data_IF_812300200117
#
_entry.id   IF_812300200117
#
_cell.length_a   1.000
_cell.length_b   1.000
_cell.length_c   1.000
_cell.angle_alpha   90.00
_cell.angle_beta   90.00
_cell.angle_gamma   90.00
#
_symmetry.space_group_name_H-M   'P 1'
#
loop_
_entity.id
_entity.type
_entity.pdbx_description
1 polymer ?
#
# COMPACT_ATOMS: atom_id res chain seq x y z
N UNK A 1 4.42 -63.75 -26.85
CA UNK A 1 4.59 -62.65 -25.78
C UNK A 1 3.38 -62.53 -24.62
N UNK A 2 3.79 -62.78 -22.95
CA UNK A 2 2.49 -62.58 -22.58
C UNK A 2 2.50 -61.36 -21.76
N UNK A 3 1.75 -60.60 -21.68
CA UNK A 3 1.82 -58.90 -20.90
C UNK A 3 0.57 -59.44 -19.83
N UNK A 4 1.18 -59.69 -18.57
CA UNK A 4 0.24 -59.49 -17.11
C UNK A 4 0.20 -58.33 -17.09
N UNK A 5 -1.16 -57.81 -16.61
CA UNK A 5 -1.86 -56.37 -16.10
C UNK A 5 -2.40 -57.09 -14.61
N UNK A 6 -1.85 -58.08 -13.87
CA UNK A 6 -2.62 -58.12 -13.03
C UNK A 6 -1.68 -57.60 -11.64
N UNK A 7 -0.42 -57.76 -11.70
CA UNK A 7 0.68 -57.38 -10.48
C UNK A 7 0.18 -56.05 -9.74
N UNK A 8 0.29 -56.07 -8.53
CA UNK A 8 -0.23 -55.09 -7.79
C UNK A 8 0.19 -53.51 -8.30
N UNK A 9 -0.64 -52.13 -8.62
CA UNK A 9 -0.26 -50.77 -8.94
C UNK A 9 0.94 -50.44 -7.94
N UNK A 10 1.46 -49.46 -8.39
CA UNK A 10 2.31 -48.35 -7.44
C UNK A 10 1.73 -47.59 -6.66
N UNK A 11 2.20 -47.14 -5.56
CA UNK A 11 1.85 -46.26 -4.83
C UNK A 11 2.07 -44.94 -4.59
N UNK A 12 1.08 -44.04 -4.60
CA UNK A 12 1.74 -42.11 -4.30
C UNK A 12 1.79 -41.51 -2.95
N UNK A 13 2.24 -41.71 -2.07
CA UNK A 13 2.59 -40.36 -1.08
C UNK A 13 2.57 -39.18 -1.48
N UNK A 14 0.85 -38.12 -1.07
CA UNK A 14 0.66 -37.13 -1.13
C UNK A 14 1.73 -35.90 -1.13
N UNK A 15 1.35 -35.68 0.07
CA UNK A 15 2.72 -35.02 0.48
C UNK A 15 2.00 -33.76 1.27
N UNK A 16 2.37 -32.33 1.31
CA UNK A 16 1.65 -31.29 2.28
C UNK A 16 1.66 -30.23 1.39
N UNK A 17 0.65 -30.03 0.94
CA UNK A 17 0.71 -28.11 0.54
C UNK A 17 0.91 -27.37 1.51
N UNK A 18 2.30 -26.39 0.71
CA UNK A 18 2.47 -25.12 1.73
C UNK A 18 1.93 -23.78 0.94
N UNK A 19 0.97 -23.12 1.80
CA UNK A 19 1.01 -21.70 0.96
C UNK A 19 1.30 -20.47 1.43
N UNK A 20 1.47 -19.52 0.98
CA UNK A 20 1.57 -18.31 1.64
C UNK A 20 1.11 -17.66 2.30
N UNK A 21 0.96 -16.79 3.39
CA UNK A 21 0.31 -15.90 4.06
C UNK A 21 0.48 -14.64 4.59
N UNK A 22 0.21 -13.65 3.17
CA UNK A 22 0.04 -12.10 3.07
C UNK A 22 1.48 -11.49 3.00
N UNK A 23 2.87 -12.77 2.32
CA UNK A 23 3.86 -12.07 1.93
C UNK A 23 3.89 -11.48 0.35
N UNK A 24 2.89 -11.47 -0.46
CA UNK A 24 2.90 -10.54 -1.66
C UNK A 24 1.35 -10.35 -1.98
N UNK A 25 1.54 -8.94 -1.90
CA UNK A 25 -0.33 -8.33 -2.88
C UNK A 25 -0.72 -9.05 -3.86
N UNK A 26 0.61 -9.49 -4.64
CA UNK A 26 0.91 -9.94 -6.12
C UNK A 26 -0.21 -11.43 -6.28
N UNK A 27 0.24 -12.27 -5.35
CA UNK A 27 -0.45 -13.62 -5.44
C UNK A 27 0.35 -14.32 -4.37
N UNK A 28 -0.49 -15.50 -4.35
CA UNK A 28 0.05 -16.86 -3.01
C UNK A 28 1.04 -17.74 -4.06
N UNK A 29 2.00 -18.04 -3.59
CA UNK A 29 2.97 -19.03 -3.95
C UNK A 29 2.67 -19.96 -2.90
N UNK A 30 3.05 -20.98 -3.83
CA UNK A 30 2.76 -22.75 -3.37
C UNK A 30 3.44 -23.52 -3.80
N UNK A 31 4.07 -24.30 -2.59
CA UNK A 31 4.42 -25.24 -2.85
C UNK A 31 4.09 -26.57 -2.39
N UNK A 32 4.99 -27.78 -2.74
CA UNK A 32 4.30 -29.08 -2.44
C UNK A 32 5.22 -30.05 -1.78
N UNK A 33 5.77 -30.40 -0.71
CA UNK A 33 6.52 -30.87 0.13
C UNK A 33 6.12 -32.03 0.60
N UNK A 34 7.56 -33.20 0.63
CA UNK A 34 7.22 -35.02 0.81
C UNK A 34 6.10 -35.58 -0.02
N UNK A 35 5.96 -35.09 -1.28
CA UNK A 35 5.41 -35.89 -2.50
C UNK A 35 6.73 -37.07 -2.64
N UNK A 36 6.09 -38.50 -2.75
CA UNK A 36 6.57 -39.77 -3.07
C UNK A 36 6.04 -40.90 -4.57
N UNK A 37 7.02 -41.39 -4.76
CA UNK A 37 5.69 -42.10 -5.57
C UNK A 37 6.98 -43.86 -5.02
N UNK A 38 5.96 -44.90 -5.40
CA UNK A 38 6.73 -46.40 -4.88
C UNK A 38 6.51 -47.32 -6.20
N UNK A 39 6.93 -47.83 -6.91
CA UNK A 39 6.75 -49.27 -7.82
C UNK A 39 5.88 -50.02 -6.82
N UNK A 40 4.85 -50.81 -7.61
CA UNK A 40 4.24 -51.99 -7.22
C UNK A 40 5.14 -53.26 -6.99
N UNK A 41 4.70 -53.80 -5.93
CA UNK A 41 4.86 -54.47 -5.11
C UNK A 41 5.79 -56.09 -6.49
N UNK A 42 6.53 -56.38 -6.30
CA UNK A 42 6.89 -57.93 -7.00
C UNK A 42 6.58 -58.91 -7.24
N UNK A 43 6.09 -59.53 -8.64
CA UNK A 43 5.60 -60.96 -8.78
C UNK A 43 6.57 -61.76 -8.77
N UNK A 44 6.66 -63.22 -8.75
CA UNK A 44 7.02 -64.39 -9.50
C UNK A 44 6.51 -64.38 -10.22
N UNK A 45 7.34 -64.83 -11.58
CA UNK A 45 6.82 -65.32 -12.95
C UNK A 45 7.48 -66.88 -12.94
N UNK A 46 6.72 -67.70 -13.15
CA UNK A 46 7.45 -69.25 -13.64
C UNK A 46 6.55 -69.00 -14.95
N UNK A 47 7.07 -70.19 -15.97
CA UNK A 47 6.59 -70.68 -17.34
C UNK A 47 6.61 -72.22 -17.02
N UNK A 48 5.70 -73.30 -17.77
CA UNK A 48 5.82 -74.57 -18.38
C UNK A 48 5.03 -74.75 -19.36
N UNK A 49 5.75 -76.08 -20.03
CA UNK A 49 4.82 -76.00 -21.01
C UNK A 49 4.08 -77.47 -20.87
N UNK A 50 2.61 -77.23 -21.68
CA UNK A 50 1.97 -78.51 -21.58
C UNK A 50 1.46 -78.68 -22.95
N UNK A 51 1.89 -80.13 -22.76
CA UNK A 51 1.52 -81.36 -23.75
C UNK A 51 1.05 -82.68 -23.44
N UNK A 52 0.00 -83.42 -22.85
CA UNK A 52 -0.64 -84.51 -22.41
C UNK A 52 0.24 -84.86 -20.99
N UNK A 53 1.29 -84.13 -20.52
CA UNK A 53 1.75 -83.99 -19.20
C UNK A 53 2.14 -82.66 -19.17
N UNK A 54 2.44 -82.57 -17.58
CA UNK A 54 3.04 -81.06 -17.58
C UNK A 54 4.71 -81.02 -17.20
N UNK A 55 5.54 -80.58 -18.12
CA UNK A 55 6.86 -80.12 -17.77
C UNK A 55 7.47 -79.57 -16.35
N UNK A 56 8.78 -79.60 -15.99
CA UNK A 56 9.37 -78.53 -15.43
C UNK A 56 9.14 -76.90 -15.28
N UNK A 57 8.83 -76.64 -14.26
CA UNK A 57 8.70 -74.95 -14.11
C UNK A 57 9.86 -74.71 -14.46
N UNK A 58 10.10 -73.70 -14.99
CA UNK A 58 10.82 -72.34 -15.76
C UNK A 58 11.76 -72.19 -14.31
N UNK A 59 13.22 -71.49 -14.22
CA UNK A 59 13.45 -70.72 -13.36
C UNK A 59 12.37 -69.48 -12.89
N UNK A 60 12.16 -68.88 -11.64
CA UNK A 60 11.65 -67.82 -11.64
C UNK A 60 12.21 -66.56 -11.88
N UNK A 61 11.62 -65.65 -12.85
CA UNK A 61 11.76 -64.24 -12.98
C UNK A 61 10.83 -63.49 -11.92
N UNK A 62 11.29 -62.03 -11.62
CA UNK A 62 10.42 -61.09 -10.83
C UNK A 62 10.51 -60.20 -12.09
N UNK A 63 8.78 -59.80 -11.41
CA UNK A 63 8.66 -58.56 -12.74
C UNK A 63 7.87 -57.47 -11.50
N UNK A 64 7.52 -56.36 -11.73
CA UNK A 64 6.67 -55.11 -11.26
C UNK A 64 6.15 -54.37 -12.17
N UNK A 65 5.11 -53.47 -11.75
CA UNK A 65 4.69 -52.74 -12.36
C UNK A 65 5.56 -51.18 -12.38
N UNK A 66 6.63 -50.72 -13.03
CA UNK A 66 7.11 -49.36 -13.48
C UNK A 66 5.70 -48.19 -13.06
N UNK A 67 6.50 -47.13 -12.01
CA UNK A 67 5.51 -45.74 -12.09
C UNK A 67 5.77 -44.92 -13.70
N UNK A 68 4.93 -43.95 -13.57
CA UNK A 68 5.46 -43.23 -14.79
C UNK A 68 5.63 -41.80 -13.92
N UNK A 69 6.29 -40.47 -14.27
CA UNK A 69 6.58 -39.35 -13.69
C UNK A 69 5.08 -39.09 -13.14
N UNK A 70 5.36 -38.14 -12.49
CA UNK A 70 4.43 -37.55 -11.42
C UNK A 70 3.81 -36.29 -12.56
N UNK A 71 2.97 -36.12 -12.48
CA UNK A 71 1.60 -35.02 -12.91
C UNK A 71 1.03 -34.65 -11.52
N UNK A 72 0.92 -32.93 -11.66
CA UNK A 72 0.24 -32.22 -10.45
C UNK A 72 -0.71 -31.37 -11.03
N UNK A 73 -1.51 -30.94 -10.57
CA UNK A 73 -2.53 -30.03 -10.72
C UNK A 73 -2.60 -29.69 -8.92
N UNK A 74 -2.56 -27.86 -9.24
CA UNK A 74 -3.14 -27.16 -8.16
C UNK A 74 -4.71 -27.16 -8.49
N UNK A 75 -4.79 -27.26 -7.49
CA UNK A 75 -6.66 -26.53 -6.62
C UNK A 75 -6.96 -25.78 -5.60
N UNK A 76 -7.73 -24.62 -5.77
CA UNK A 76 -8.20 -23.70 -4.79
C UNK A 76 -10.02 -24.40 -4.47
N UNK A 77 -10.10 -23.68 -3.70
CA UNK A 77 -11.28 -23.70 -2.34
C UNK A 77 -12.19 -22.44 -3.21
N UNK A 78 -13.27 -22.54 -3.52
CA UNK A 78 -13.96 -21.38 -4.04
C UNK A 78 -14.06 -20.06 -2.92
N UNK A 79 -14.06 -20.83 -1.34
CA UNK A 79 -14.34 -19.80 -0.53
C UNK A 79 -13.35 -19.91 0.45
N UNK A 80 -13.79 -19.25 1.97
CA UNK A 80 -13.01 -19.53 2.97
C UNK A 80 -12.74 -20.82 4.03
N UNK A 81 -13.40 -21.73 3.81
CA UNK A 81 -13.40 -23.28 3.86
C UNK A 81 -13.11 -23.89 3.16
N UNK A 82 -12.13 -25.27 3.79
CA UNK A 82 -11.64 -26.13 3.08
C UNK A 82 -12.46 -27.20 1.96
N UNK A 83 -12.91 -26.45 1.39
CA UNK A 83 -13.99 -27.37 0.50
C UNK A 83 -13.92 -26.49 -0.72
N UNK A 84 -15.05 -27.53 -1.58
CA UNK A 84 -15.10 -27.06 -3.38
C UNK A 84 -14.12 -26.50 -3.82
N UNK A 85 -13.11 -27.46 -3.83
CA UNK A 85 -11.83 -26.92 -4.94
C UNK A 85 -12.29 -27.45 -6.15
N UNK A 86 -11.80 -26.46 -6.79
CA UNK A 86 -11.52 -26.22 -8.65
C UNK A 86 -10.39 -26.15 -8.70
N UNK A 87 -9.79 -26.76 -10.13
CA UNK A 87 -8.49 -26.59 -10.66
C UNK A 87 -7.86 -25.23 -10.92
N UNK A 88 -6.90 -24.51 -10.65
CA UNK A 88 -6.12 -23.48 -11.31
C UNK A 88 -5.49 -23.55 -12.38
N UNK A 89 -5.93 -22.85 -13.60
CA UNK A 89 -5.71 -22.97 -14.84
C UNK A 89 -4.21 -23.25 -14.83
N UNK A 90 -3.33 -23.41 -15.96
CA UNK A 90 -1.51 -24.02 -15.65
C UNK A 90 -0.93 -24.10 -14.55
N UNK A 91 -1.96 -24.57 -12.94
CA UNK A 91 -0.88 -24.60 -12.67
C UNK A 91 -0.58 -26.24 -12.33
N UNK A 92 0.56 -26.94 -13.39
CA UNK A 92 0.55 -28.17 -12.90
C UNK A 92 1.92 -28.79 -12.81
N UNK A 93 2.67 -27.82 -12.16
CA UNK A 93 4.31 -27.98 -10.89
C UNK A 93 3.84 -28.31 -9.74
N UNK A 94 4.85 -28.44 -8.86
CA UNK A 94 5.47 -28.65 -7.96
C UNK A 94 5.47 -27.38 -6.82
N UNK A 95 6.03 -26.18 -7.72
CA UNK A 95 5.68 -24.81 -7.41
C UNK A 95 4.65 -24.31 -8.24
N UNK A 96 3.76 -23.50 -7.56
CA UNK A 96 2.82 -22.25 -8.40
C UNK A 96 3.04 -21.29 -7.82
N UNK A 97 2.81 -20.15 -8.58
CA UNK A 97 1.91 -18.72 -8.46
C UNK A 97 0.56 -18.35 -8.15
N UNK A 98 0.25 -18.45 -7.65
CA UNK A 98 -1.49 -17.90 -8.10
C UNK A 98 -2.38 -16.17 -7.73
N UNK A 99 -1.63 -15.70 -9.10
CA UNK A 99 -1.72 -14.40 -8.95
C UNK A 99 -3.64 -14.11 -9.08
N UNK A 100 -4.62 -15.06 -9.24
CA UNK A 100 -5.62 -15.12 -9.31
C UNK A 100 -6.30 -15.17 -8.07
N UNK A 101 -6.11 -15.20 -6.73
CA UNK A 101 -6.34 -15.17 -5.43
C UNK A 101 -6.77 -13.97 -5.19
N UNK A 102 -8.27 -13.78 -4.29
CA UNK A 102 -8.51 -13.03 -3.84
C UNK A 102 -7.64 -11.49 -3.41
N UNK A 103 -7.71 -10.12 -4.12
CA UNK A 103 -6.66 -8.99 -4.11
C UNK A 103 -6.88 -8.64 -2.67
N UNK A 104 -7.97 -9.04 -1.92
CA UNK A 104 -8.90 -8.01 -0.42
C UNK A 104 -8.19 -9.29 0.67
N UNK A 105 -7.60 -10.42 0.25
CA UNK A 105 -6.45 -11.22 1.55
C UNK A 105 -7.31 -12.09 2.22
N UNK A 106 -8.59 -11.99 1.04
CA UNK A 106 -9.37 -13.52 1.34
C UNK A 106 -8.97 -14.83 1.34
N UNK A 107 -8.85 -15.49 2.86
CA UNK A 107 -8.31 -16.87 2.74
C UNK A 107 -8.92 -17.58 1.77
N UNK A 108 -8.07 -18.14 0.75
CA UNK A 108 -8.50 -19.58 0.48
C UNK A 108 -7.42 -20.81 0.58
N UNK A 109 -8.08 -22.12 0.17
CA UNK A 109 -7.23 -23.31 0.70
C UNK A 109 -6.99 -23.85 -0.36
N UNK A 110 -5.30 -24.62 -0.45
CA UNK A 110 -4.94 -25.26 -1.69
C UNK A 110 -4.56 -26.24 -1.61
N UNK A 111 -4.71 -27.37 -2.13
CA UNK A 111 -4.32 -28.55 -2.69
C UNK A 111 -3.72 -28.71 -4.12
N UNK A 112 -2.88 -29.78 -3.88
CA UNK A 112 -2.18 -30.51 -5.26
C UNK A 112 -3.08 -31.77 -5.37
N UNK A 113 -3.42 -31.82 -6.63
CA UNK A 113 -3.99 -33.32 -7.21
C UNK A 113 -2.77 -34.42 -7.91
N UNK A 114 -2.04 -35.50 -7.57
CA UNK A 114 -0.92 -35.98 -8.09
C UNK A 114 -1.70 -37.41 -8.40
N UNK A 115 -0.54 -37.03 -9.75
CA UNK A 115 -1.06 -38.80 -10.41
C UNK A 115 0.23 -39.38 -11.14
N UNK A 116 -0.02 -40.66 -11.59
CA UNK A 116 1.27 -41.39 -12.12
C UNK A 116 0.45 -42.20 -13.05
N UNK A 117 1.33 -42.73 -14.50
CA UNK A 117 1.06 -43.76 -14.69
C UNK A 117 1.27 -45.26 -13.92
N UNK A 118 0.06 -46.48 -13.56
CA UNK A 118 0.29 -47.36 -12.84
C UNK A 118 -0.10 -47.25 -11.54
N UNK A 119 -0.31 -45.80 -11.01
CA UNK A 119 -0.97 -45.40 -9.84
C UNK A 119 -2.46 -45.17 -9.48
N UNK A 120 -3.10 -45.01 -8.46
CA UNK A 120 -4.14 -44.30 -8.00
C UNK A 120 -3.77 -42.89 -8.15
N UNK A 121 -4.65 -42.12 -8.41
CA UNK A 121 -4.95 -40.12 -8.16
C UNK A 121 -4.70 -40.03 -7.08
N UNK A 122 -4.04 -39.28 -5.78
CA UNK A 122 -4.24 -39.00 -4.67
C UNK A 122 -4.08 -37.19 -4.56
N UNK A 123 -4.45 -36.89 -3.48
CA UNK A 123 -4.62 -35.31 -3.00
C UNK A 123 -3.94 -35.26 -1.85
N UNK A 124 -2.94 -34.32 -1.94
CA UNK A 124 -2.08 -33.46 -0.67
C UNK A 124 -2.82 -33.19 0.25
N UNK A 125 -2.36 -32.97 1.40
CA UNK A 125 -3.01 -31.95 2.76
C UNK A 125 -3.13 -31.02 2.09
N UNK A 126 -4.13 -30.02 2.32
CA UNK A 126 -4.46 -28.85 1.84
C UNK A 126 -3.70 -27.98 3.01
N UNK A 127 -3.51 -26.59 2.74
CA UNK A 127 -3.09 -25.80 3.25
C UNK A 127 -4.01 -23.97 2.83
N UNK A 128 -3.64 -23.35 4.25
CA UNK A 128 -4.65 -21.68 3.75
C UNK A 128 -3.25 -21.04 3.31
N UNK A 129 -3.62 -20.06 2.35
CA UNK A 129 -3.20 -18.69 1.52
C UNK A 129 -3.99 -17.52 1.31
N UNK A 130 -3.19 -16.52 1.42
CA UNK A 130 -3.66 -14.95 1.16
C UNK A 130 -3.26 -14.24 0.40
N UNK A 131 -3.30 -13.24 -0.12
CA UNK A 131 -2.32 -12.13 -0.78
C UNK A 131 -2.31 -11.29 0.26
N UNK A 132 -1.72 -10.23 0.66
CA UNK A 132 -1.38 -9.06 2.02
C UNK A 132 -2.89 -8.58 1.05
N UNK A 133 -3.65 -8.39 2.05
CA UNK A 133 -4.70 -6.82 1.84
C UNK A 133 -4.02 -6.02 1.28
N UNK A 134 -4.14 -5.12 0.20
CA UNK A 134 -3.46 -3.43 0.47
C UNK A 134 -4.29 -2.92 1.30
N UNK A 135 -3.71 -1.69 1.97
CA UNK A 135 -4.32 -0.80 2.95
C UNK A 135 -5.33 -0.67 2.40
N UNK A 136 -6.29 -0.40 3.06
CA UNK A 136 -8.07 -0.25 3.17
C UNK A 136 -8.07 1.27 2.97
N UNK A 137 -8.85 1.82 2.14
CA UNK A 137 -8.91 2.95 2.29
C UNK A 137 -9.59 3.68 3.10
N UNK A 138 -9.69 4.11 3.82
CA UNK A 138 -10.13 5.09 5.53
C UNK A 138 -10.88 6.22 4.91
N UNK A 139 -11.85 6.04 4.47
CA UNK A 139 -12.44 7.57 4.19
C UNK A 139 -13.25 7.75 5.14
N UNK A 140 -12.98 7.11 6.51
CA UNK A 140 -13.75 7.71 7.69
C UNK A 140 -12.78 8.62 8.39
N UNK A 141 -11.33 8.91 7.77
CA UNK A 141 -10.15 9.39 8.38
C UNK A 141 -9.95 10.16 8.00
N UNK A 142 -10.10 11.71 9.11
CA UNK A 142 -10.68 12.85 8.50
C UNK A 142 -8.94 13.80 8.85
N UNK A 143 -8.34 12.87 9.77
CA UNK A 143 -7.04 13.45 9.91
C UNK A 143 -7.33 14.80 11.32
N UNK A 144 -6.19 15.69 11.38
CA UNK A 144 -6.13 16.95 11.98
C UNK A 144 -6.95 17.92 11.17
N UNK A 145 -7.66 17.54 9.98
CA UNK A 145 -8.71 18.25 9.56
C UNK A 145 -9.87 18.85 10.39
N UNK A 146 -10.46 17.91 11.45
CA UNK A 146 -11.26 19.18 12.51
C UNK A 146 -12.46 19.40 11.76
N UNK A 147 -13.35 18.67 11.74
CA UNK A 147 -14.97 19.23 10.76
C UNK A 147 -14.81 17.71 9.96
N UNK A 148 -15.83 19.11 8.98
CA UNK A 148 -16.96 18.37 7.90
C UNK A 148 -15.76 18.06 6.77
N UNK A 149 -15.08 17.07 6.66
CA UNK A 149 -13.74 17.05 5.18
C UNK A 149 -14.75 16.99 4.29
N UNK A 150 -14.66 16.72 3.19
CA UNK A 150 -15.88 17.28 1.91
C UNK A 150 -15.10 16.73 0.45
N UNK A 151 -15.43 16.13 -0.37
CA UNK A 151 -14.91 15.72 -1.95
C UNK A 151 -15.90 16.68 -2.91
N UNK A 152 -15.14 18.68 -2.72
CA UNK A 152 -15.80 19.80 -2.92
C UNK A 152 -14.82 20.23 -4.00
N UNK A 153 -14.69 21.28 -4.54
CA UNK A 153 -14.26 22.17 -5.21
C UNK A 153 -14.24 23.83 -4.17
N UNK A 154 -12.99 24.02 -3.79
CA UNK A 154 -13.26 25.49 -3.24
C UNK A 154 -13.60 26.09 -4.52
N UNK A 155 -14.66 27.52 -4.33
CA UNK A 155 -14.73 28.05 -5.35
C UNK A 155 -14.36 29.81 -4.65
N UNK A 156 -14.07 29.84 -3.73
CA UNK A 156 -13.66 31.39 -2.83
C UNK A 156 -12.14 31.44 -3.48
N UNK A 157 -11.75 32.72 -4.24
CA UNK A 157 -10.65 32.63 -3.73
C UNK A 157 -9.87 33.91 -3.01
N UNK A 158 -9.05 33.44 -2.23
CA UNK A 158 -8.85 34.31 -1.20
C UNK A 158 -7.27 34.78 -1.25
N UNK A 159 -7.08 35.09 -2.63
CA UNK A 159 -6.22 36.03 -3.19
C UNK A 159 -4.43 35.46 -2.44
N UNK A 160 -4.62 33.65 -2.10
CA UNK A 160 -3.48 33.52 -1.23
C UNK A 160 -2.70 33.28 -2.79
N UNK A 161 -2.78 33.22 -4.04
CA UNK A 161 -2.11 33.11 -5.20
C UNK A 161 -1.01 34.76 -5.33
N UNK A 162 -1.63 35.78 -5.45
CA UNK A 162 -0.86 36.68 -5.38
C UNK A 162 0.10 37.19 -3.75
N UNK A 163 0.10 36.47 -2.63
CA UNK A 163 1.20 36.34 -1.95
C UNK A 163 2.01 35.68 -2.35
N UNK A 164 2.33 34.33 -2.66
CA UNK A 164 2.70 33.56 -3.69
C UNK A 164 3.72 33.93 -4.45
N UNK A 165 3.27 34.93 -5.15
CA UNK A 165 4.02 35.26 -6.31
C UNK A 165 4.42 36.55 -6.18
N UNK A 166 4.67 37.18 -4.72
CA UNK A 166 5.19 38.34 -4.08
C UNK A 166 6.30 37.86 -3.47
N UNK A 167 6.21 36.51 -2.95
CA UNK A 167 7.37 35.99 -2.54
C UNK A 167 8.98 35.62 -3.71
N UNK A 168 9.43 36.24 -3.35
CA UNK A 168 10.90 36.27 -4.21
C UNK A 168 11.62 35.00 -3.94
N UNK A 169 12.28 34.16 -5.00
CA UNK A 169 13.12 33.26 -5.25
C UNK A 169 14.11 33.65 -4.29
N UNK A 170 14.72 32.84 -2.80
CA UNK A 170 15.74 33.89 -1.88
C UNK A 170 17.25 33.03 -2.42
N UNK A 171 17.78 33.62 -2.70
CA UNK A 171 19.36 33.36 -2.70
C UNK A 171 19.93 31.97 -1.66
N UNK A 172 18.97 32.19 -0.58
CA UNK A 172 19.47 31.71 0.75
C UNK A 172 18.76 30.43 1.30
N UNK A 173 18.82 29.97 1.78
CA UNK A 173 18.26 28.76 2.01
C UNK A 173 16.69 29.09 3.26
N UNK A 174 17.21 30.67 3.77
CA UNK A 174 16.36 30.72 4.84
C UNK A 174 16.52 32.35 4.89
N UNK A 175 15.98 32.88 3.95
CA UNK A 175 16.29 34.17 4.09
C UNK A 175 15.76 34.84 5.48
N UNK A 176 16.04 35.81 5.85
CA UNK A 176 14.90 36.47 6.79
C UNK A 176 13.34 37.23 6.34
N UNK A 177 12.82 37.49 6.93
CA UNK A 177 11.39 37.95 6.61
C UNK A 177 11.20 38.66 5.69
N UNK A 178 10.80 39.03 4.84
CA UNK A 178 10.39 39.93 3.65
C UNK A 178 9.61 40.45 3.58
N UNK A 179 9.29 42.14 3.94
CA UNK A 179 8.54 42.76 3.51
C UNK A 179 7.89 42.52 2.44
N UNK A 180 6.00 42.36 2.65
CA UNK A 180 4.95 42.09 1.28
C UNK A 180 4.93 43.72 0.85
N UNK A 181 5.12 44.38 -0.59
CA UNK A 181 4.86 45.49 -0.60
C UNK A 181 4.23 45.59 -1.92
N UNK A 182 3.26 45.81 -2.00
CA UNK A 182 1.83 46.62 -1.48
C UNK A 182 1.93 44.88 -0.44
N UNK A 183 1.32 45.70 0.57
CA UNK A 183 0.30 44.42 1.48
C UNK A 183 -0.95 43.88 1.06
N UNK A 184 -0.97 42.56 1.23
CA UNK A 184 -1.90 41.86 0.95
C UNK A 184 -3.01 41.44 1.88
N UNK A 185 -4.29 41.82 0.99
CA UNK A 185 -5.21 41.40 1.56
C UNK A 185 -5.95 39.73 1.18
N UNK A 186 -6.01 38.68 2.21
CA UNK A 186 -6.31 37.84 2.17
C UNK A 186 -7.68 37.62 2.59
N UNK A 187 -8.69 37.21 2.01
CA UNK A 187 -10.33 37.00 2.37
C UNK A 187 -10.84 35.52 2.51
N UNK A 188 -11.30 35.54 3.40
CA UNK A 188 -12.26 33.74 3.93
C UNK A 188 -11.52 32.91 3.35
N UNK A 189 -10.43 32.85 3.30
CA UNK A 189 -9.57 31.80 2.86
C UNK A 189 -9.87 30.82 4.42
N UNK A 190 -10.09 29.34 4.32
CA UNK A 190 -10.26 28.26 4.70
C UNK A 190 -8.82 27.78 5.70
N UNK A 191 -9.07 27.39 6.87
CA UNK A 191 -7.82 27.24 7.40
C UNK A 191 -8.04 24.98 7.50
N UNK A 192 -7.40 25.02 7.05
CA UNK A 192 -7.22 22.91 6.55
C UNK A 192 -6.76 22.95 7.45
N UNK A 193 -5.66 22.95 8.43
CA UNK A 193 -4.76 22.18 9.31
C UNK A 193 -4.18 23.34 10.50
N UNK A 194 -3.99 22.46 11.32
CA UNK A 194 -2.89 23.45 12.71
C UNK A 194 -1.57 22.36 13.48
N UNK A 195 -0.68 23.49 13.61
CA UNK A 195 0.30 22.40 14.45
C UNK A 195 0.55 22.54 15.85
N UNK A 196 1.10 22.01 17.00
CA UNK A 196 1.34 22.05 17.64
C UNK A 196 1.44 23.18 18.72
N UNK A 197 1.68 24.33 18.28
CA UNK A 197 2.18 25.68 18.45
C UNK A 197 0.67 26.65 18.37
N UNK A 198 -0.69 26.81 19.04
CA UNK A 198 -2.05 27.55 19.04
C UNK A 198 -1.52 28.94 18.80
N UNK A 199 -1.90 29.15 17.19
CA UNK A 199 -2.30 30.36 16.63
C UNK A 199 -0.80 30.92 16.05
N UNK A 200 0.00 30.38 16.31
CA UNK A 200 1.26 31.16 15.49
C UNK A 200 1.76 30.18 13.61
N UNK A 201 0.59 28.53 14.18
CA UNK A 201 1.16 27.69 12.88
C UNK A 201 -0.18 27.01 12.39
N UNK A 202 -0.19 27.34 11.22
CA UNK A 202 -1.45 26.61 10.28
C UNK A 202 -1.74 27.17 9.37
N UNK A 203 -2.46 26.15 8.30
CA UNK A 203 -2.38 26.05 7.15
C UNK A 203 -3.73 26.95 6.23
N UNK A 204 -3.74 27.89 5.27
CA UNK A 204 -4.78 28.38 4.92
C UNK A 204 -4.89 27.96 3.31
N UNK A 205 -6.38 27.78 2.73
CA UNK A 205 -6.03 27.07 1.49
C UNK A 205 -7.55 28.09 1.00
N UNK A 206 -7.52 28.04 -0.44
CA UNK A 206 -8.55 28.89 -1.39
C UNK A 206 -8.63 27.86 -3.12
N UNK A 207 -9.45 28.34 -3.35
CA UNK A 207 -9.69 27.62 -4.97
C UNK A 207 -8.82 27.69 -5.63
N UNK A 208 -7.53 28.44 -5.36
CA UNK A 208 -6.23 28.20 -6.61
C UNK A 208 -4.83 27.42 -5.67
N UNK A 209 -4.74 27.42 -4.53
CA UNK A 209 -3.24 26.98 -3.44
C UNK A 209 -3.82 26.81 -2.14
N UNK A 210 -2.99 26.30 -1.27
CA UNK A 210 -3.03 26.44 0.16
C UNK A 210 -1.70 27.42 0.55
N UNK A 211 -1.25 27.76 1.54
CA UNK A 211 -0.02 28.15 1.59
C UNK A 211 -0.59 28.03 3.62
N UNK A 212 1.18 27.82 4.48
CA UNK A 212 1.11 28.42 5.24
C UNK A 212 1.53 29.11 6.18
N UNK A 213 1.24 29.53 7.25
CA UNK A 213 1.35 30.51 7.89
C UNK A 213 2.04 30.11 9.33
N UNK A 214 3.79 30.64 9.48
CA UNK A 214 4.58 30.44 10.25
C UNK A 214 4.66 31.89 10.78
N UNK A 215 4.06 32.27 11.60
CA UNK A 215 4.16 33.99 12.27
C UNK A 215 5.13 33.79 13.50
N UNK A 216 5.78 35.61 13.38
CA UNK A 216 6.86 35.21 14.55
C UNK A 216 6.48 36.34 15.82
N UNK A 217 5.09 36.45 15.34
CA UNK A 217 4.46 37.02 16.96
C UNK A 217 2.74 36.07 16.75
N UNK A 218 2.00 35.92 18.25
CA UNK A 218 0.81 35.41 18.11
C UNK A 218 0.01 36.10 17.90
N UNK A 219 -1.07 35.79 16.97
CA UNK A 219 -1.96 36.65 17.04
C UNK A 219 -2.63 37.27 17.92
N UNK A 220 -3.58 38.28 17.95
CA UNK A 220 -4.48 39.20 19.14
C UNK A 220 -4.83 37.96 20.28
N UNK A 221 -5.07 38.45 21.75
CA UNK A 221 -5.05 37.38 22.21
C UNK A 221 -6.88 37.26 22.50
N UNK A 222 -7.52 35.85 22.62
CA UNK A 222 -8.79 35.61 22.25
C UNK A 222 -8.83 34.91 20.47
N UNK A 223 -8.08 34.97 20.09
CA UNK A 223 -7.95 34.75 18.84
C UNK A 223 -7.32 32.81 18.64
N UNK A 224 -8.64 31.83 19.02
CA UNK A 224 -8.05 30.31 18.77
C UNK A 224 -8.29 29.86 17.55
N UNK A 225 -7.37 29.41 16.47
CA UNK A 225 -7.05 29.16 15.25
C UNK A 225 -7.81 27.65 15.43
N UNK A 226 -8.92 27.43 14.66
CA UNK A 226 -9.26 25.75 14.62
C UNK A 226 -9.65 25.46 12.98
N UNK A 227 -9.06 24.42 12.54
CA UNK A 227 -10.00 23.90 11.32
C UNK A 227 -11.37 23.83 10.89
N UNK A 228 -11.07 24.38 9.72
CA UNK A 228 -12.76 24.77 8.88
C UNK A 228 -13.10 26.39 9.42
N UNK A 229 -12.20 26.81 10.03
CA UNK A 229 -12.75 28.76 9.96
C UNK A 229 -12.70 29.38 8.88
N UNK A 230 -12.95 30.41 8.51
CA UNK A 230 -12.86 31.35 7.04
C UNK A 230 -12.57 32.61 8.02
N UNK A 231 -11.13 32.57 7.87
CA UNK A 231 -10.27 34.19 8.11
C UNK A 231 -10.08 35.21 6.88
N UNK A 232 -9.56 35.94 7.34
CA UNK A 232 -9.40 37.41 6.90
C UNK A 232 -8.23 38.15 7.48
N UNK A 233 -7.26 38.96 6.66
CA UNK A 233 -6.21 39.45 7.04
C UNK A 233 -5.50 40.05 6.31
N UNK A 234 -4.76 40.80 6.79
CA UNK A 234 -3.54 41.58 5.45
C UNK A 234 -2.15 41.00 5.73
N UNK A 235 -1.28 39.91 4.91
CA UNK A 235 -0.53 39.15 4.91
C UNK A 235 0.62 40.56 4.93
N UNK A 236 1.29 40.85 5.54
CA UNK A 236 2.71 42.19 5.64
C UNK A 236 4.16 41.68 5.33
N UNK A 237 4.10 40.44 5.52
CA UNK A 237 5.47 39.45 5.53
C UNK A 237 5.57 38.14 5.25
N UNK A 238 6.74 37.89 4.20
CA UNK A 238 6.66 36.51 3.61
C UNK A 238 7.93 36.16 4.01
N UNK A 239 8.18 34.30 4.61
CA UNK A 239 9.82 33.86 4.50
C UNK A 239 9.65 32.46 3.49
N UNK A 240 10.66 32.15 2.89
CA UNK A 240 10.55 30.76 2.51
C UNK A 240 11.79 30.25 3.79
N UNK A 241 11.32 28.61 3.55
CA UNK A 241 11.61 27.70 4.75
C UNK A 241 11.91 26.80 3.64
N UNK A 242 13.26 26.46 3.45
CA UNK A 242 13.54 24.85 3.11
C UNK A 242 12.87 24.43 1.67
N UNK A 243 13.23 26.42 0.94
CA UNK A 243 12.51 26.47 -0.35
C UNK A 243 10.47 26.39 -0.07
N UNK A 244 10.20 26.78 0.85
CA UNK A 244 8.69 26.30 0.42
C UNK A 244 7.96 28.14 1.48
N UNK A 245 7.05 28.76 0.34
CA UNK A 245 7.13 30.07 1.13
C UNK A 245 5.87 30.14 1.96
N UNK A 246 5.78 31.04 3.02
CA UNK A 246 5.49 30.92 4.34
C UNK A 246 4.93 32.45 4.04
N UNK A 247 3.84 32.76 5.29
CA UNK A 247 3.62 34.00 5.44
C UNK A 247 3.99 34.14 7.01
N UNK A 248 4.78 35.36 7.74
CA UNK A 248 5.34 34.99 8.78
C UNK A 248 4.91 36.50 9.73
N UNK A 249 4.07 37.22 8.64
CA UNK A 249 3.69 38.48 9.50
C UNK A 249 1.58 38.84 9.06
N UNK A 250 1.04 39.23 9.79
CA UNK A 250 0.00 39.37 9.44
C UNK A 250 -0.74 40.48 10.11
N UNK A 251 -1.65 41.85 9.37
CA UNK A 251 -2.15 42.50 10.42
C UNK A 251 -3.72 42.30 10.14
N UNK A 252 -4.61 43.46 10.86
CA UNK A 252 -6.47 43.06 11.09
C UNK A 252 -7.15 41.92 10.65
N UNK A 253 -5.97 40.54 11.31
CA UNK A 253 -6.87 38.96 11.77
C UNK A 253 -8.59 38.91 12.41
N UNK A 254 -8.90 38.43 10.97
CA UNK A 254 -10.56 38.11 11.80
C UNK A 254 -10.70 36.88 11.74
N UNK A 255 -11.55 35.40 12.12
CA UNK A 255 -12.23 34.93 11.47
C UNK A 255 -13.66 35.40 11.34
N UNK A 256 -13.90 35.15 9.77
CA UNK A 256 -15.42 35.15 10.02
C UNK A 256 -16.57 34.23 9.85
N UNK A 257 -16.26 32.78 9.77
CA UNK A 257 -16.89 31.82 9.93
C UNK A 257 -16.19 30.90 10.61
N UNK A 258 -17.21 29.55 11.41
CA UNK A 258 -16.67 28.57 11.98
C UNK A 258 -17.24 27.02 11.37
N UNK A 259 -16.89 25.65 11.28
CA UNK A 259 -17.23 24.75 11.39
C UNK A 259 -17.16 24.83 10.13
N UNK A 260 -16.72 25.25 8.68
CA UNK A 260 -16.60 25.06 7.11
C UNK A 260 -16.12 24.03 6.73
N UNK A 261 -17.00 23.02 5.78
CA UNK A 261 -16.63 22.24 5.16
C UNK A 261 -14.85 21.91 4.88
N UNK A 262 -13.83 21.28 4.94
CA UNK A 262 -13.15 21.82 4.16
C UNK A 262 -12.72 20.51 3.17
N UNK A 263 -12.44 21.15 1.60
CA UNK A 263 -12.75 20.24 1.13
C UNK A 263 -10.99 19.47 0.70
N UNK A 264 -10.54 18.50 0.13
CA UNK A 264 -10.15 17.69 -0.11
C UNK A 264 -10.06 16.90 -1.56
N UNK A 265 -8.79 16.48 -1.97
CA UNK A 265 -8.91 15.47 -3.57
C UNK A 265 -8.23 14.44 -3.09
N UNK A 266 -9.13 13.06 -3.01
CA UNK A 266 -8.92 12.14 -3.10
C UNK A 266 -7.84 11.17 -4.08
N UNK A 267 -7.05 10.72 -3.64
CA UNK A 267 -5.57 10.16 -4.57
C UNK A 267 -5.03 9.05 -4.54
N UNK A 268 -6.15 7.98 -3.27
CA UNK A 268 -5.59 6.87 -3.32
C UNK A 268 -5.93 5.85 -4.44
N UNK A 269 -4.64 5.32 -5.01
CA UNK A 269 -4.20 4.79 -6.62
C UNK A 269 -4.03 5.57 -8.09
N UNK A 270 -3.44 7.26 -7.60
CA UNK A 270 -3.93 8.34 -8.61
C UNK A 270 -2.30 8.45 -8.30
N UNK A 271 -2.06 9.03 -9.52
CA UNK A 271 -0.74 9.74 -9.14
C UNK A 271 -0.60 11.48 -8.73
N UNK A 272 0.26 11.92 -7.75
CA UNK A 272 0.77 12.93 -7.20
C UNK A 272 1.71 13.14 -7.80
N UNK A 273 1.33 14.36 -8.06
CA UNK A 273 2.73 15.51 -9.05
C UNK A 273 2.72 16.92 -8.40
N UNK A 274 3.97 17.85 -8.53
CA UNK A 274 3.81 18.62 -8.52
C UNK A 274 3.04 19.84 -9.13
N UNK A 275 2.53 19.53 -10.32
CA UNK A 275 1.87 20.58 -11.52
C UNK A 275 0.18 20.17 -10.91
N UNK A 276 -0.25 19.31 -10.52
CA UNK A 276 -1.58 19.11 -10.12
C UNK A 276 -1.95 19.27 -8.69
N UNK A 277 -0.69 18.94 -7.54
CA UNK A 277 -1.18 18.69 -6.26
C UNK A 277 -0.67 19.41 -5.48
N UNK A 278 0.55 19.72 -5.71
CA UNK A 278 1.42 21.17 -4.75
C UNK A 278 0.44 21.96 -4.01
N UNK A 279 0.48 21.96 -2.56
CA UNK A 279 -0.52 22.67 -2.09
C UNK A 279 -1.94 22.59 -2.32
N UNK A 280 -1.70 21.16 -2.70
CA UNK A 280 -3.36 20.83 -2.27
C UNK A 280 -3.62 20.50 -1.37
N UNK A 281 -4.84 20.23 -0.65
CA UNK A 281 -5.23 19.22 0.09
C UNK A 281 -5.56 18.36 -0.35
N UNK A 282 -4.86 16.74 0.08
CA UNK A 282 -5.20 15.75 -0.83
C UNK A 282 -5.31 14.52 0.67
N UNK A 283 -6.25 13.19 0.18
CA UNK A 283 -6.51 12.21 1.48
C UNK A 283 -5.92 10.80 0.40
N UNK A 284 -4.83 10.21 1.02
CA UNK A 284 -4.53 9.20 0.85
C UNK A 284 -4.05 7.94 1.45
N UNK A 285 -4.67 6.73 1.11
CA UNK A 285 -4.48 5.92 2.15
C UNK A 285 -3.63 4.46 1.49
N UNK A 286 -2.08 4.30 1.97
CA UNK A 286 -1.70 3.13 1.04
C UNK A 286 -0.57 2.86 2.90
N UNK A 287 0.50 2.14 2.29
CA UNK A 287 1.66 0.98 2.94
C UNK A 287 2.95 1.84 3.06
N UNK A 288 2.83 2.23 3.73
CA UNK A 288 4.98 2.39 4.00
C UNK A 288 5.47 1.19 3.67
N UNK A 289 6.85 1.59 3.16
CA UNK A 289 7.40 0.72 2.11
C UNK A 289 8.52 0.38 3.73
N UNK A 290 9.20 -0.35 3.55
CA UNK A 290 9.97 -1.34 4.28
C UNK A 290 11.51 -0.69 4.92
N UNK A 291 11.47 0.47 4.80
CA UNK A 291 12.86 1.09 5.07
C UNK A 291 12.29 2.76 5.17
N UNK A 292 12.82 2.72 6.54
CA UNK A 292 12.53 4.47 6.72
C UNK A 292 13.58 4.80 6.26
N UNK A 293 13.98 6.09 5.73
CA UNK A 293 15.44 7.25 5.42
C UNK A 293 15.12 8.24 6.02
N UNK A 294 16.52 8.72 6.82
CA UNK A 294 16.11 9.83 7.53
C UNK A 294 16.67 10.94 6.07
N UNK A 295 15.93 12.06 5.80
CA UNK A 295 15.50 13.09 5.05
C UNK A 295 15.50 14.67 5.46
N UNK A 296 16.13 15.00 6.44
CA UNK A 296 16.13 16.38 6.74
C UNK A 296 15.54 16.71 8.29
N UNK A 297 16.47 17.13 8.92
CA UNK A 297 16.11 17.65 10.63
C UNK A 297 16.13 15.80 11.56
N UNK A 298 15.19 15.66 11.91
CA UNK A 298 15.18 14.87 12.99
C UNK A 298 13.33 13.96 12.12
N UNK A 299 13.08 13.54 11.01
CA UNK A 299 12.27 13.03 10.07
C UNK A 299 12.75 11.74 9.39
N UNK A 300 11.75 11.05 9.32
CA UNK A 300 12.22 9.86 8.39
C UNK A 300 10.94 10.07 6.91
N UNK A 301 11.37 9.25 5.98
CA UNK A 301 10.83 9.20 4.89
C UNK A 301 10.70 8.17 4.38
N UNK A 302 9.50 7.58 4.17
CA UNK A 302 9.24 6.44 3.34
C UNK A 302 8.52 7.03 1.79
N UNK A 303 8.66 5.49 1.18
CA UNK A 303 7.68 4.94 0.35
C UNK A 303 6.36 4.66 0.55
N UNK A 304 5.37 5.44 0.36
CA UNK A 304 4.09 5.27 0.61
C UNK A 304 3.50 4.52 -0.55
N UNK A 305 3.08 3.20 -0.57
CA UNK A 305 2.48 2.92 -1.74
C UNK A 305 1.02 2.66 -1.73
N UNK A 306 0.57 3.44 -2.66
CA UNK A 306 -1.15 3.59 -2.97
C UNK A 306 -1.52 2.97 -3.92
N UNK A 307 -3.07 2.34 -4.02
CA UNK A 307 -3.66 2.22 -5.09
C UNK A 307 -3.59 0.18 -4.99
N UNK A 308 -4.40 -0.03 -6.34
CA UNK A 308 -4.52 -1.77 -6.13
C UNK A 308 -3.02 -2.28 -6.46
N UNK A 309 -2.55 -3.42 -6.15
CA UNK A 309 -1.49 -4.16 -6.25
C UNK A 309 -1.36 -4.56 -8.03
N UNK A 310 -2.28 -4.24 -8.71
CA UNK A 310 -2.21 -4.40 -10.26
C UNK A 310 -1.32 -3.08 -10.67
N UNK A 311 -1.19 -2.08 -10.23
CA UNK A 311 -0.81 -0.38 -10.84
C UNK A 311 -0.81 0.21 -9.54
N UNK A 312 0.45 0.05 -8.34
CA UNK A 312 0.57 0.76 -7.35
C UNK A 312 1.24 2.22 -8.13
N UNK A 313 0.59 2.59 -7.26
CA UNK A 313 1.79 4.60 -7.16
C UNK A 313 2.31 4.78 -5.80
N UNK A 314 3.20 5.35 -5.75
CA UNK A 314 4.21 5.87 -4.55
C UNK A 314 4.24 7.25 -4.69
N UNK A 315 4.63 7.98 -3.34
CA UNK A 315 4.70 8.76 -2.90
C UNK A 315 5.69 8.68 -1.81
N UNK A 316 6.39 10.03 -1.61
CA UNK A 316 6.84 10.03 -0.75
C UNK A 316 6.34 10.64 0.78
N UNK A 317 6.50 9.94 1.68
CA UNK A 317 5.37 10.04 2.95
C UNK A 317 6.83 10.76 4.04
N UNK A 318 6.66 11.94 4.23
CA UNK A 318 7.82 12.26 5.42
C UNK A 318 7.16 12.64 7.29
N UNK A 319 7.96 12.14 7.82
CA UNK A 319 7.21 11.79 9.52
C UNK A 319 8.44 12.57 9.97
N UNK A 320 8.01 13.07 11.26
CA UNK A 320 8.69 13.03 12.56
C UNK A 320 8.46 12.04 14.09
N UNK A 321 7.20 11.08 13.61
CA UNK A 321 6.51 10.39 14.66
C UNK A 321 7.54 9.24 14.23
N UNK A 322 8.21 8.60 15.65
CA UNK A 322 8.37 7.42 15.92
C UNK A 322 7.51 6.36 16.33
N UNK A 323 6.44 6.57 15.88
CA UNK A 323 5.24 5.23 16.13
C UNK A 323 4.99 4.66 15.32
N UNK A 324 5.71 4.94 13.80
CA UNK A 324 5.22 4.48 12.36
C UNK A 324 6.03 3.58 12.38
N UNK A 325 5.54 1.90 11.87
CA UNK A 325 6.62 0.82 11.47
C UNK A 325 6.26 0.84 9.93
N UNK A 326 7.70 0.42 9.53
CA UNK A 326 7.86 -0.19 7.87
C UNK A 326 6.65 -0.98 7.67
N UNK A 327 5.93 -0.96 6.86
CA UNK A 327 4.56 -1.98 6.33
C UNK A 327 3.58 -1.34 6.67
N UNK A 328 3.67 -0.18 8.07
CA UNK A 328 2.25 -0.18 8.33
C UNK A 328 1.30 0.56 7.31
N UNK A 329 -0.03 0.14 7.42
CA UNK A 329 -1.11 0.99 7.00
C UNK A 329 -1.54 2.43 7.06
N UNK A 330 -1.11 3.33 6.83
CA UNK A 330 -1.32 4.89 6.75
C UNK A 330 -2.70 5.58 6.43
N UNK A 331 -3.43 6.77 6.71
CA UNK A 331 -3.92 7.31 5.66
C UNK A 331 -3.52 8.81 6.10
N UNK A 332 -3.33 9.46 4.93
CA UNK A 332 -2.87 10.85 4.91
C UNK A 332 -3.75 11.76 4.61
N UNK A 333 -4.09 12.81 5.15
CA UNK A 333 -4.69 13.98 4.85
C UNK A 333 -4.52 15.36 5.00
N UNK A 334 -3.95 16.32 4.46
CA UNK A 334 -3.29 17.82 4.47
C UNK A 334 -3.02 17.77 3.18
N UNK A 335 -2.30 18.81 3.16
CA UNK A 335 -1.56 19.56 1.94
C UNK A 335 -0.76 18.59 1.35
N UNK A 336 -0.09 18.78 -0.11
CA UNK A 336 0.97 18.06 -0.99
C UNK A 336 1.97 19.48 -0.62
N UNK A 337 3.19 18.72 0.32
CA UNK A 337 4.42 19.90 0.04
C UNK A 337 5.38 19.19 -1.09
N UNK A 338 6.70 20.28 -0.67
CA UNK A 338 7.83 19.17 -1.33
C UNK A 338 8.90 19.83 -0.24
N UNK A 339 10.13 18.72 -0.76
CA UNK A 339 11.10 18.87 -0.39
C UNK A 339 12.23 18.31 -1.16
N UNK A 340 13.37 19.10 -1.49
CA UNK A 340 13.34 20.49 -1.04
C UNK A 340 12.27 21.31 -2.02
N UNK A 341 11.94 22.51 -1.89
CA UNK A 341 10.82 22.94 -2.05
C UNK A 341 10.66 23.75 -3.29
N UNK A 342 10.29 24.01 -4.20
CA UNK A 342 10.19 24.92 -5.50
C UNK A 342 11.06 26.01 -5.51
N UNK A 343 11.20 26.76 -4.03
CA UNK A 343 12.11 27.86 -4.09
C UNK A 343 13.15 27.57 -3.56
N UNK A 344 14.19 26.21 -3.74
CA UNK A 344 15.33 26.03 -2.83
C UNK A 344 16.02 26.06 -4.22
N UNK A 345 17.21 27.12 -4.24
CA UNK A 345 18.10 27.03 -5.71
C UNK A 345 19.30 26.45 -5.47
N UNK A 346 19.43 25.86 -4.26
CA UNK A 346 20.72 24.79 -4.37
C UNK A 346 20.41 23.19 -4.73
N UNK A 347 19.34 22.75 -5.28
CA UNK A 347 18.34 21.76 -5.20
C UNK A 347 17.95 21.03 -6.75
N UNK A 348 17.81 19.59 -6.29
CA UNK A 348 17.24 19.06 -7.52
C UNK A 348 15.72 19.10 -7.93
N UNK A 349 14.97 18.82 -8.55
CA UNK A 349 14.12 18.89 -9.33
C UNK A 349 12.73 18.54 -7.96
N UNK A 350 11.74 20.00 -7.21
CA UNK A 350 10.57 19.52 -6.25
C UNK A 350 10.09 18.08 -6.36
N UNK A 351 10.31 17.43 -5.14
CA UNK A 351 9.38 16.15 -5.20
C UNK A 351 8.25 16.26 -4.30
N UNK A 352 7.61 15.62 -4.82
CA UNK A 352 5.54 15.92 -4.34
C UNK A 352 5.74 14.67 -2.99
N UNK A 353 5.47 15.44 -1.77
CA UNK A 353 5.43 14.29 0.04
C UNK A 353 4.17 15.04 0.21
N UNK A 354 4.29 14.02 0.94
CA UNK A 354 3.12 14.34 2.39
C UNK A 354 3.77 14.29 3.79
N UNK A 355 3.36 15.30 3.93
CA UNK A 355 4.44 15.64 5.24
C UNK A 355 3.71 15.39 6.42
N UNK A 356 3.76 14.54 7.87
CA UNK A 356 3.16 14.95 8.55
C UNK A 356 3.92 16.16 9.55
N UNK A 357 5.02 16.25 9.46
CA UNK A 357 6.08 16.80 10.72
C UNK A 357 5.10 18.33 11.21
N UNK A 358 4.52 18.87 10.11
CA UNK A 358 3.87 19.66 10.13
C UNK A 358 2.69 19.73 10.81
N UNK A 359 1.77 18.31 11.30
CA UNK A 359 0.40 17.95 11.69
C UNK A 359 1.32 16.88 12.74
N UNK A 360 -0.16 16.91 13.80
CA UNK A 360 -0.53 15.80 15.01
C UNK A 360 -0.78 14.44 14.28
N UNK A 361 -1.29 13.41 14.91
CA UNK A 361 -1.88 12.58 14.59
C UNK A 361 -1.85 11.30 15.64
N UNK A 362 -3.54 11.65 15.76
CA UNK A 362 -4.10 10.34 15.90
C UNK A 362 -3.99 9.00 15.65
N UNK A 363 -3.03 8.36 16.19
CA UNK A 363 -2.86 6.92 15.71
C UNK A 363 -4.63 6.25 16.22
N UNK A 364 -5.69 6.13 15.53
CA UNK A 364 -6.91 5.78 15.50
C UNK A 364 -5.96 4.17 16.66
N UNK A 365 -6.34 4.25 18.03
CA UNK A 365 -6.27 2.87 18.17
C UNK A 365 -7.39 1.92 17.41
N UNK A 366 -7.04 0.60 16.71
CA UNK A 366 -7.72 0.10 16.26
C UNK A 366 -8.20 -0.91 17.00
N UNK A 367 -9.88 -0.96 17.63
CA UNK A 367 -10.18 -1.58 18.34
C UNK A 367 -9.76 -3.41 18.05
#
# INVERSE_FOLDING_TARGET
QYLDLTPPRGSISAGSAVATKGDSSAQVALSLNGVSAQPGAEVDYQVRVRSGAHSQLSAVTRGRRAIGALSYQWERSSGTTNTNFSPLASATTALFNDATAPSNGDRRYYRNRISAANTDTVTSQSDYGFRTSGCAVNTSFFGEIGGIATTGAITQNANIAAVRNAILRANELEPPAQQISPAIQITNAIVIATSFRTNLQFWIQDSNSAIQLYLTQPLAIGIDIAVGQRVSFVATHSTVYSGQPQISSVSNFQVNSYDNPVPYIERTGQDITMNAHYYRNVRVSGQLGQTATACGGSSFCYDLTHGPASAPKTVVFRSASTSLTPGACVTFLGPVVAFPGPLDYLSAEPIPQLDTILYEWHVADLP
#
